data_IF_315799053650
#
_entry.id   IF_315799053650
#
_cell.length_a   1.000
_cell.length_b   1.000
_cell.length_c   1.000
_cell.angle_alpha   90.00
_cell.angle_beta   90.00
_cell.angle_gamma   90.00
#
_symmetry.space_group_name_H-M   'P 1'
#
loop_
_entity.id
_entity.type
_entity.pdbx_description
1 polymer ?
#
# COMPACT_ATOMS: atom_id res chain seq x y z
N UNK A 1 -18.11 -18.77 13.80
CA UNK A 1 -18.25 -19.21 12.98
C UNK A 1 -16.90 -18.88 11.73
N UNK A 2 -16.36 -19.88 10.88
CA UNK A 2 -14.78 -19.00 9.77
C UNK A 2 -15.94 -17.90 8.57
N UNK A 3 -15.33 -16.97 8.70
CA UNK A 3 -15.48 -16.08 8.14
C UNK A 3 -15.68 -16.43 6.63
N UNK A 4 -16.54 -16.41 5.85
CA UNK A 4 -17.06 -16.95 4.77
C UNK A 4 -15.80 -16.25 4.04
N UNK A 5 -15.79 -16.80 2.93
CA UNK A 5 -14.53 -16.06 2.01
C UNK A 5 -14.71 -14.92 1.26
N UNK A 6 -16.19 -14.71 1.07
CA UNK A 6 -16.80 -13.60 0.81
C UNK A 6 -16.23 -12.13 1.57
N UNK A 7 -16.59 -12.48 2.91
CA UNK A 7 -16.18 -11.84 4.08
C UNK A 7 -14.82 -11.37 3.92
N UNK A 8 -13.98 -12.50 4.43
CA UNK A 8 -12.58 -11.92 4.35
C UNK A 8 -12.13 -11.45 3.04
N UNK A 9 -12.60 -12.03 1.75
CA UNK A 9 -11.96 -10.95 0.36
C UNK A 9 -12.44 -9.84 0.58
N UNK A 10 -14.11 -9.22 1.08
CA UNK A 10 -14.00 -7.82 1.38
C UNK A 10 -13.45 -7.19 2.09
N UNK A 11 -13.70 -7.82 3.32
CA UNK A 11 -11.88 -7.27 4.32
C UNK A 11 -10.76 -6.86 3.30
N UNK A 12 -10.21 -7.70 2.75
CA UNK A 12 -8.78 -7.07 1.74
C UNK A 12 -9.36 -5.92 0.95
N UNK A 13 -10.00 -6.38 0.37
CA UNK A 13 -10.35 -5.26 -0.73
C UNK A 13 -10.63 -3.80 0.03
N UNK A 14 -11.07 -3.59 1.02
CA UNK A 14 -11.66 -2.58 1.99
C UNK A 14 -10.50 -2.22 2.05
N UNK A 15 -9.37 -2.73 3.11
CA UNK A 15 -8.31 -2.61 3.59
C UNK A 15 -7.05 -1.90 2.02
N UNK A 16 -7.21 -2.78 1.40
CA UNK A 16 -6.51 -2.22 -0.12
C UNK A 16 -7.21 -0.89 -0.34
N UNK A 17 -8.51 -0.86 -0.74
CA UNK A 17 -8.80 0.90 -1.01
C UNK A 17 -8.56 1.87 -0.14
N UNK A 18 -8.73 1.85 1.32
CA UNK A 18 -8.24 2.71 2.25
C UNK A 18 -6.33 2.62 2.22
N UNK A 19 -6.07 2.15 2.13
CA UNK A 19 -4.56 1.89 2.00
C UNK A 19 -4.11 3.34 0.34
N UNK A 20 -4.82 2.52 -0.44
CA UNK A 20 -4.36 3.18 -1.58
C UNK A 20 -4.98 5.03 -1.51
N UNK A 21 -6.31 4.93 -0.94
CA UNK A 21 -6.79 6.48 -0.30
C UNK A 21 -5.56 7.20 0.42
N UNK A 22 -5.12 6.54 1.48
CA UNK A 22 -4.42 7.39 2.06
C UNK A 22 -3.33 7.69 1.63
N UNK A 23 -2.55 6.78 0.29
CA UNK A 23 -1.26 7.39 -0.01
C UNK A 23 -1.53 8.21 -1.35
N UNK A 24 -2.62 8.06 -1.66
CA UNK A 24 -3.39 9.16 -2.73
C UNK A 24 -3.31 10.83 -2.08
N UNK A 25 -4.10 10.53 -1.07
CA UNK A 25 -3.90 11.94 -0.07
C UNK A 25 -2.44 12.32 0.18
N UNK A 26 -1.82 11.31 0.53
CA UNK A 26 -0.50 11.63 1.52
C UNK A 26 0.48 11.94 -0.43
N UNK A 27 0.35 11.28 -1.29
CA UNK A 27 1.01 11.96 -2.53
C UNK A 27 0.55 12.90 -2.68
N UNK A 28 -0.43 13.97 -2.64
CA UNK A 28 -1.22 14.75 -3.15
C UNK A 28 -0.21 16.28 -2.87
N UNK A 29 -0.63 15.75 -1.46
CA UNK A 29 0.26 16.86 -0.19
C UNK A 29 1.60 16.79 -0.57
N UNK A 30 2.60 15.67 -0.52
CA UNK A 30 3.59 15.75 -1.21
C UNK A 30 4.08 16.44 -2.62
N UNK A 31 3.29 16.04 -3.50
CA UNK A 31 3.04 16.85 -4.88
C UNK A 31 3.18 18.12 -4.51
N UNK A 32 2.02 18.89 -4.12
CA UNK A 32 2.27 20.67 -4.08
C UNK A 32 3.25 20.86 -3.35
N UNK A 33 3.61 20.23 -1.94
CA UNK A 33 5.05 21.05 -1.82
C UNK A 33 5.97 20.83 -2.26
N UNK A 34 6.55 20.17 -3.04
CA UNK A 34 7.41 20.04 -3.79
C UNK A 34 7.47 20.73 -5.36
N UNK A 35 5.95 21.17 -5.72
CA UNK A 35 6.09 22.30 -6.52
C UNK A 35 6.39 22.75 -7.26
N UNK A 36 6.84 23.32 -6.10
CA UNK A 36 8.09 24.78 -5.82
C UNK A 36 9.54 24.36 -5.72
N UNK A 37 10.08 23.15 -6.07
CA UNK A 37 11.34 22.41 -5.43
C UNK A 37 12.15 22.58 -6.65
N UNK A 38 13.40 22.18 -6.34
CA UNK A 38 13.94 21.25 -7.30
C UNK A 38 13.66 19.74 -8.19
N UNK A 39 13.99 19.69 -9.21
CA UNK A 39 13.44 18.45 -10.05
C UNK A 39 13.77 17.41 -8.84
N UNK A 40 15.32 17.39 -8.44
CA UNK A 40 16.09 16.18 -7.73
C UNK A 40 14.62 15.70 -6.75
N UNK A 41 13.99 16.81 -6.30
CA UNK A 41 12.63 16.65 -5.17
C UNK A 41 11.66 15.98 -5.87
N UNK A 42 11.27 16.57 -6.84
CA UNK A 42 10.48 16.02 -7.82
C UNK A 42 10.27 13.99 -8.11
N UNK A 43 11.89 13.98 -8.84
CA UNK A 43 11.97 12.60 -9.18
C UNK A 43 12.13 11.70 -8.33
N UNK A 44 12.51 12.02 -6.66
CA UNK A 44 12.42 11.03 -5.46
C UNK A 44 11.56 10.70 -5.27
N UNK A 45 10.43 11.50 -5.28
CA UNK A 45 8.68 11.31 -5.24
C UNK A 45 8.24 10.63 -6.29
N UNK A 46 8.87 10.52 -7.56
CA UNK A 46 8.37 9.94 -8.80
C UNK A 46 8.77 8.41 -8.63
N UNK A 47 10.33 8.09 -7.92
CA UNK A 47 10.67 6.94 -7.92
C UNK A 47 10.27 6.05 -6.96
N UNK A 48 10.26 6.91 -5.58
CA UNK A 48 9.25 6.21 -4.32
C UNK A 48 7.50 5.89 -4.80
N UNK A 49 7.04 7.03 -5.82
CA UNK A 49 6.02 6.55 -5.87
C UNK A 49 5.77 5.47 -6.96
N UNK A 50 6.90 4.82 -7.99
CA UNK A 50 6.72 3.90 -8.49
C UNK A 50 6.86 2.59 -8.14
N UNK A 51 7.63 2.84 -6.93
CA UNK A 51 7.80 1.60 -6.05
C UNK A 51 6.46 1.09 -5.33
N UNK A 52 6.11 2.07 -5.02
CA UNK A 52 4.63 1.74 -4.10
C UNK A 52 3.34 0.96 -4.96
N UNK A 53 3.92 1.91 -6.28
CA UNK A 53 2.71 1.32 -7.20
C UNK A 53 3.14 -0.20 -7.30
N UNK A 54 4.39 -0.91 -7.47
CA UNK A 54 4.88 -1.94 -7.33
C UNK A 54 4.33 -2.83 -6.16
N UNK A 55 4.45 -2.21 -5.23
CA UNK A 55 3.68 -2.78 -3.94
C UNK A 55 2.15 -3.01 -3.46
N UNK A 56 1.62 -1.76 -4.55
CA UNK A 56 -0.16 -2.05 -4.29
C UNK A 56 -0.37 -3.28 -5.84
N UNK A 57 0.36 -3.07 -6.70
CA UNK A 57 0.28 -4.72 -7.70
C UNK A 57 0.56 -5.98 -6.88
N UNK A 58 1.09 -6.11 -5.66
CA UNK A 58 1.40 -7.28 -5.09
C UNK A 58 -0.12 -7.66 -4.34
N UNK A 59 0.18 -6.53 -3.85
CA UNK A 59 -1.25 -6.63 -2.88
C UNK A 59 -2.99 -6.66 -4.14
N UNK A 60 -2.89 -6.38 -4.82
CA UNK A 60 -4.10 -6.53 -5.45
C UNK A 60 -3.55 -8.14 -5.91
N UNK A 61 -1.83 -8.40 -6.34
CA UNK A 61 -2.50 -9.61 -6.63
C UNK A 61 -2.63 -10.94 -5.65
N UNK A 62 -2.48 -10.54 -4.72
CA UNK A 62 -2.90 -11.71 -4.00
C UNK A 62 -4.19 -11.23 -2.89
N UNK A 63 -4.83 -10.14 -3.61
CA UNK A 63 -6.31 -10.14 -3.02
C UNK A 63 -6.97 -11.32 -4.18
N UNK A 64 -6.41 -11.37 -5.54
CA UNK A 64 -6.90 -12.20 -6.67
C UNK A 64 -6.47 -13.34 -6.33
N UNK A 65 -5.48 -14.07 -6.06
CA UNK A 65 -4.85 -15.32 -5.76
C UNK A 65 -6.16 -16.09 -4.34
N UNK A 66 -6.46 -15.21 -3.50
CA UNK A 66 -7.76 -15.47 -2.47
C UNK A 66 -8.82 -15.76 -2.99
N UNK A 67 -9.37 -14.49 -4.23
CA UNK A 67 -10.73 -14.99 -5.18
C UNK A 67 -11.02 -16.31 -5.67
N UNK A 68 -9.13 -16.48 -6.24
CA UNK A 68 -9.41 -18.07 -7.48
C UNK A 68 -9.60 -19.04 -6.55
N UNK A 69 -9.19 -19.03 -4.98
CA UNK A 69 -8.95 -20.31 -4.01
C UNK A 69 -9.88 -20.89 -4.24
N UNK A 70 -10.06 -22.44 -4.61
CA UNK A 70 -11.24 -23.09 -4.59
C UNK A 70 -11.76 -22.89 -2.81
N UNK A 71 -13.61 -23.62 -2.64
CA UNK A 71 -13.91 -23.80 -1.08
C UNK A 71 -13.07 -24.40 -0.31
N UNK A 72 -12.85 -26.03 -0.74
CA UNK A 72 -11.72 -26.85 -0.33
C UNK A 72 -10.20 -26.35 0.61
N UNK A 73 -9.81 -25.56 -0.03
CA UNK A 73 -8.52 -25.40 0.41
C UNK A 73 -8.66 -23.97 1.24
N UNK A 74 -10.00 -23.18 1.06
CA UNK A 74 -9.93 -21.98 1.80
C UNK A 74 -9.84 -21.81 3.15
N UNK A 75 -10.17 -22.76 4.47
CA UNK A 75 -10.07 -22.84 5.53
C UNK A 75 -8.40 -23.23 6.07
N UNK A 76 -7.97 -23.94 5.16
CA UNK A 76 -5.96 -24.08 5.22
C UNK A 76 -5.38 -22.71 4.73
N UNK A 77 -5.83 -21.75 3.82
CA UNK A 77 -5.30 -21.19 2.63
C UNK A 77 -5.57 -19.79 3.39
N UNK A 78 -6.87 -19.15 4.05
CA UNK A 78 -6.97 -17.94 5.23
C UNK A 78 -5.86 -17.47 5.74
N UNK A 79 -5.33 -18.50 6.68
CA UNK A 79 -4.65 -18.02 7.93
C UNK A 79 -3.04 -17.85 7.25
N UNK A 80 -2.64 -18.55 6.05
CA UNK A 80 -0.92 -18.09 5.49
C UNK A 80 -1.52 -17.28 4.62
N UNK A 81 -2.58 -16.39 3.92
CA UNK A 81 -3.08 -15.54 3.06
C UNK A 81 -3.18 -14.36 3.53
N UNK A 82 -3.90 -13.90 5.56
CA UNK A 82 -4.09 -13.38 6.07
C UNK A 82 -2.50 -12.51 7.03
N UNK A 83 -1.75 -13.54 6.91
CA UNK A 83 -0.40 -13.60 7.74
C UNK A 83 0.40 -12.63 6.47
N UNK A 84 0.82 -13.68 4.90
CA UNK A 84 1.04 -13.30 4.17
C UNK A 84 0.78 -11.34 3.70
N UNK A 85 -0.19 -11.14 3.56
CA UNK A 85 -1.19 -10.24 3.27
C UNK A 85 -0.58 -9.18 4.35
N UNK A 86 -0.69 -9.25 5.73
CA UNK A 86 -0.48 -8.26 6.68
C UNK A 86 0.94 -8.17 6.73
N UNK A 87 1.98 -9.14 6.86
CA UNK A 87 3.10 -8.42 6.18
C UNK A 87 3.67 -7.83 5.13
N UNK A 88 3.07 -7.89 3.80
CA UNK A 88 3.39 -7.07 3.01
C UNK A 88 2.83 -5.47 2.73
N UNK A 89 1.39 -5.95 3.80
CA UNK A 89 1.15 -4.14 4.12
C UNK A 89 2.15 -3.76 5.45
N UNK A 90 2.38 -4.38 6.21
CA UNK A 90 2.76 -3.62 7.08
C UNK A 90 4.35 -2.96 6.49
N UNK A 91 5.03 -3.91 5.86
CA UNK A 91 6.52 -3.79 4.96
C UNK A 91 6.25 -2.39 4.52
N UNK A 92 5.15 -2.19 3.56
CA UNK A 92 4.40 -1.23 2.37
C UNK A 92 4.62 0.08 2.93
N UNK A 93 3.67 -0.05 4.69
CA UNK A 93 3.00 1.48 5.02
C UNK A 93 4.08 2.12 5.64
N UNK A 94 5.07 0.93 6.59
CA UNK A 94 6.24 1.39 7.17
C UNK A 94 7.24 2.47 5.99
N UNK A 95 7.35 1.49 5.02
CA UNK A 95 8.51 2.12 4.26
C UNK A 95 8.05 3.39 3.62
N UNK A 96 6.49 3.44 3.38
CA UNK A 96 5.86 4.87 2.89
C UNK A 96 6.05 5.69 4.27
N UNK A 97 5.63 5.19 5.13
CA UNK A 97 5.66 6.88 6.23
C UNK A 97 7.42 6.49 6.36
N UNK A 98 7.98 6.12 6.30
CA UNK A 98 9.70 6.42 6.79
C UNK A 98 10.10 7.26 5.53
N UNK A 99 9.86 7.13 4.22
CA UNK A 99 10.06 7.85 3.22
C UNK A 99 9.17 9.19 3.10
N UNK A 100 7.90 9.18 3.53
CA UNK A 100 6.77 10.13 3.44
C UNK A 100 7.08 11.28 4.83
N UNK A 101 7.96 11.06 5.61
CA UNK A 101 8.43 11.96 6.94
C UNK A 101 9.65 12.12 6.54
N UNK A 102 10.89 11.81 6.10
CA UNK A 102 11.90 11.87 5.46
C UNK A 102 12.01 13.03 4.49
N UNK A 103 11.07 12.60 3.55
CA UNK A 103 10.70 13.34 2.77
C UNK A 103 9.94 15.36 3.02
N UNK A 104 9.22 15.07 4.22
CA UNK A 104 8.70 16.30 4.80
C UNK A 104 9.40 16.89 5.19
N UNK A 105 10.42 16.23 6.34
CA UNK A 105 11.60 17.20 6.68
C UNK A 105 12.54 17.86 5.80
N UNK A 106 13.36 16.95 4.52
CA UNK A 106 13.90 17.64 3.42
C UNK A 106 13.20 18.90 3.00
N UNK A 107 11.74 18.97 2.79
CA UNK A 107 10.91 20.38 2.15
C UNK A 107 11.19 21.05 3.74
N UNK A 108 10.64 20.88 4.50
CA UNK A 108 10.91 21.75 5.72
C UNK A 108 12.00 22.72 5.63
N UNK A 109 13.17 21.99 5.75
CA UNK A 109 15.12 22.50 5.55
C UNK A 109 14.92 23.28 4.51
N UNK A 110 14.33 23.33 3.52
CA UNK A 110 14.63 24.37 2.30
C UNK A 110 13.50 25.22 2.36
N UNK A 111 12.51 25.18 3.04
CA UNK A 111 12.09 26.58 3.42
C UNK A 111 12.05 27.45 4.51
#
# INVERSE_FOLDING_TARGET
MPLAKDEFLKKMKQQYEELNDRWNSERSNLQDKTRNMSTEARQKLEDEWEELGRLRKNMKEKIIDLEVAGENAWDEFKDGAENAWDDVRYGTEKAWQAFSEGFKKAISRFK
#
